data_IF_723016016882
#
_entry.id   IF_723016016882
#
_cell.length_a   1.000
_cell.length_b   1.000
_cell.length_c   1.000
_cell.angle_alpha   90.00
_cell.angle_beta   90.00
_cell.angle_gamma   90.00
#
_symmetry.space_group_name_H-M   'P 1'
#
loop_
_entity.id
_entity.type
_entity.pdbx_description
1 polymer ?
#
# COMPACT_ATOMS: atom_id res chain seq x y z
N UNK A 1 -23.61 32.66 12.68
CA UNK A 1 -22.26 32.23 12.15
C UNK A 1 -21.49 31.64 13.26
N UNK A 2 -21.02 30.62 12.73
CA UNK A 2 -20.07 29.65 13.12
C UNK A 2 -18.82 30.03 13.80
N UNK A 3 -18.48 30.60 14.56
CA UNK A 3 -16.80 30.87 14.62
C UNK A 3 -15.81 29.40 14.73
N UNK A 4 -15.54 29.33 13.67
CA UNK A 4 -14.14 28.53 13.32
C UNK A 4 -12.73 28.81 14.62
N UNK A 5 -12.63 28.33 15.36
CA UNK A 5 -11.72 28.81 16.51
C UNK A 5 -10.60 27.75 15.57
N UNK A 6 -9.59 29.14 15.19
CA UNK A 6 -8.44 28.44 14.31
C UNK A 6 -7.74 27.41 15.31
N UNK A 7 -7.11 26.27 14.55
CA UNK A 7 -6.42 25.92 16.05
C UNK A 7 -5.27 26.46 15.78
N UNK A 8 -4.84 26.27 17.46
CA UNK A 8 -3.43 26.62 18.11
C UNK A 8 -1.73 25.98 17.15
N UNK A 9 -1.23 27.32 16.57
CA UNK A 9 -0.07 27.11 16.73
C UNK A 9 0.64 25.69 16.92
N UNK A 10 1.31 24.50 16.63
CA UNK A 10 2.17 24.26 17.14
C UNK A 10 2.95 23.21 16.10
N UNK A 11 4.64 23.40 16.87
CA UNK A 11 5.63 22.39 16.20
C UNK A 11 5.67 20.99 15.55
N UNK A 12 4.82 20.33 16.04
CA UNK A 12 4.72 19.20 15.70
C UNK A 12 5.38 17.97 17.41
N UNK A 13 5.19 16.57 17.45
CA UNK A 13 6.02 16.22 18.01
C UNK A 13 7.01 15.44 17.30
N UNK A 14 8.38 15.18 17.82
CA UNK A 14 9.62 14.34 17.07
C UNK A 14 9.74 13.09 17.93
N UNK A 15 9.24 12.34 17.03
CA UNK A 15 9.57 10.95 17.64
C UNK A 15 10.22 9.86 16.77
N UNK A 16 11.32 9.13 17.83
CA UNK A 16 11.82 7.95 17.33
C UNK A 16 11.22 7.59 15.68
N UNK A 17 9.90 7.38 15.38
CA UNK A 17 9.86 7.00 14.04
C UNK A 17 10.10 8.14 12.97
N UNK A 18 9.95 9.13 13.25
CA UNK A 18 10.61 10.23 12.22
C UNK A 18 11.77 10.01 12.18
N UNK A 19 13.03 9.70 13.50
CA UNK A 19 14.18 9.74 13.33
C UNK A 19 14.96 8.53 12.32
N UNK A 20 14.03 7.67 12.41
CA UNK A 20 14.49 6.35 12.08
C UNK A 20 14.32 6.59 10.53
N UNK A 21 13.01 7.22 9.79
CA UNK A 21 12.88 7.68 8.65
C UNK A 21 14.09 8.19 8.05
N UNK A 22 14.61 9.08 8.81
CA UNK A 22 15.72 10.00 8.56
C UNK A 22 17.23 9.03 8.33
N UNK A 23 17.39 8.24 9.29
CA UNK A 23 18.40 6.96 8.77
C UNK A 23 17.93 6.41 7.69
N UNK A 24 16.95 5.45 7.36
CA UNK A 24 16.56 4.91 6.81
C UNK A 24 16.67 5.34 5.32
N UNK A 25 16.53 6.53 4.90
CA UNK A 25 16.04 7.12 3.78
C UNK A 25 17.72 8.10 3.79
N UNK A 26 18.29 8.09 4.53
CA UNK A 26 20.11 8.73 4.91
C UNK A 26 20.27 10.17 4.26
N UNK A 27 18.38 11.46 4.69
CA UNK A 27 19.02 12.73 4.56
C UNK A 27 18.89 13.18 6.06
N UNK A 28 19.35 12.19 7.03
CA UNK A 28 20.12 13.39 8.17
C UNK A 28 21.37 12.31 8.84
N UNK A 29 22.56 12.56 8.80
CA UNK A 29 23.87 11.16 8.89
C UNK A 29 23.95 11.19 10.66
N UNK A 30 23.28 12.56 11.32
CA UNK A 30 23.38 12.40 12.79
C UNK A 30 22.42 12.19 13.40
N UNK A 31 21.57 11.53 13.08
CA UNK A 31 20.20 10.94 13.19
C UNK A 31 20.89 10.24 14.53
N UNK A 32 20.43 10.20 15.52
CA UNK A 32 20.36 9.38 16.64
C UNK A 32 18.91 9.21 17.33
N UNK A 33 18.54 7.78 17.88
CA UNK A 33 17.38 7.69 18.44
C UNK A 33 17.12 8.23 19.72
N UNK A 34 15.83 8.63 20.38
CA UNK A 34 15.89 9.45 21.58
C UNK A 34 16.46 8.62 23.02
N UNK A 35 16.40 7.22 23.01
CA UNK A 35 17.19 6.76 23.90
C UNK A 35 18.78 6.01 23.66
N UNK A 36 19.01 6.91 22.65
CA UNK A 36 20.36 6.39 22.07
C UNK A 36 20.93 5.55 21.93
N UNK A 37 19.86 4.49 21.27
CA UNK A 37 20.07 3.13 20.53
C UNK A 37 20.96 3.05 19.72
N UNK A 38 21.81 2.10 19.39
CA UNK A 38 23.12 1.95 17.91
C UNK A 38 21.91 1.66 17.03
N UNK A 39 22.14 2.34 15.58
CA UNK A 39 21.63 1.85 14.78
C UNK A 39 22.18 0.38 14.33
N UNK A 40 21.00 -0.34 13.59
CA UNK A 40 21.55 -1.55 13.09
C UNK A 40 22.55 -1.78 11.91
N UNK A 41 23.09 -2.76 11.83
CA UNK A 41 24.30 -2.69 10.52
C UNK A 41 23.61 -3.11 9.80
N UNK A 42 22.71 -2.20 8.81
CA UNK A 42 22.03 -2.19 7.31
C UNK A 42 22.88 -2.05 5.98
N UNK A 43 23.42 -2.49 4.73
CA UNK A 43 23.59 -2.19 3.74
C UNK A 43 23.00 -0.78 3.18
N UNK A 44 23.49 -0.13 2.53
CA UNK A 44 22.83 0.78 1.22
C UNK A 44 22.22 0.13 0.35
N UNK A 45 21.70 0.43 -0.25
CA UNK A 45 20.56 0.04 -1.26
C UNK A 45 21.99 0.32 -2.66
N UNK A 46 22.23 -0.99 -3.82
CA UNK A 46 22.69 -0.35 -4.92
C UNK A 46 21.95 0.83 -5.91
N UNK A 47 22.78 2.06 -5.71
CA UNK A 47 21.88 2.88 -6.83
C UNK A 47 22.63 2.76 -8.53
N UNK A 48 21.95 2.98 -9.55
CA UNK A 48 22.52 3.31 -10.57
C UNK A 48 23.44 4.79 -10.18
N UNK A 49 24.62 4.29 -11.25
CA UNK A 49 25.64 5.75 -11.20
C UNK A 49 24.97 7.39 -11.63
N UNK A 50 25.54 8.57 -10.79
CA UNK A 50 25.11 9.59 -10.71
C UNK A 50 23.54 9.53 -9.46
N UNK A 51 22.94 9.04 -9.38
CA UNK A 51 21.91 9.14 -8.08
C UNK A 51 22.53 9.32 -6.70
N UNK A 52 22.40 10.12 -6.37
CA UNK A 52 22.61 10.55 -4.64
C UNK A 52 21.61 10.00 -3.58
N UNK A 53 21.80 8.30 -3.01
CA UNK A 53 21.09 7.87 -2.27
C UNK A 53 21.42 7.12 -1.33
N UNK A 54 21.57 7.85 0.37
CA UNK A 54 22.08 6.81 1.35
C UNK A 54 20.97 5.79 1.84
N UNK A 55 19.93 5.31 1.10
CA UNK A 55 18.63 4.36 1.38
C UNK A 55 18.97 3.21 1.93
N UNK A 56 18.77 2.95 3.12
CA UNK A 56 18.94 1.02 3.59
C UNK A 56 18.41 0.25 3.05
N UNK A 57 19.39 -0.65 2.11
CA UNK A 57 18.36 -1.89 1.84
C UNK A 57 17.62 -2.83 2.58
N UNK A 58 16.90 -2.72 2.80
CA UNK A 58 15.33 -3.21 3.85
C UNK A 58 13.87 -3.31 3.21
N UNK A 59 13.07 -4.12 3.58
CA UNK A 59 11.49 -4.30 3.06
C UNK A 59 11.17 -3.09 4.48
N UNK A 60 9.98 -2.40 3.24
CA UNK A 60 8.97 -2.14 4.73
C UNK A 60 7.17 -3.12 4.40
N UNK A 61 7.31 -3.55 5.42
CA UNK A 61 5.57 -4.38 5.73
C UNK A 61 4.95 -3.53 6.39
N UNK A 62 4.09 -3.57 5.82
CA UNK A 62 2.72 -2.79 6.28
C UNK A 62 1.43 -3.52 6.61
N UNK A 63 0.91 -3.87 8.11
CA UNK A 63 -0.14 -4.66 8.35
C UNK A 63 -1.22 -3.76 8.88
N UNK A 64 -2.61 -4.41 8.46
CA UNK A 64 -4.00 -3.60 8.87
C UNK A 64 -4.98 -4.39 9.03
N UNK A 65 -5.71 -4.56 10.13
CA UNK A 65 -6.51 -5.42 10.70
C UNK A 65 -7.97 -4.94 10.65
N UNK A 66 -8.17 -5.71 10.13
CA UNK A 66 -9.91 -5.28 10.34
C UNK A 66 -11.32 -6.23 10.66
N UNK A 67 -12.13 -5.93 10.75
CA UNK A 67 -13.42 -7.08 11.19
C UNK A 67 -12.89 -7.73 12.35
N UNK A 68 -12.18 -7.22 13.29
CA UNK A 68 -11.76 -8.24 13.89
C UNK A 68 -12.13 -8.38 15.25
N UNK A 69 -13.08 -9.52 15.18
CA UNK A 69 -14.17 -10.37 16.16
C UNK A 69 -13.68 -11.41 16.94
N UNK A 70 -13.48 -11.16 18.59
CA UNK A 70 -12.94 -12.53 19.18
C UNK A 70 -14.45 -12.71 20.50
N UNK A 71 -14.78 -13.67 20.44
CA UNK A 71 -15.62 -14.21 21.41
C UNK A 71 -15.08 -15.65 21.96
N UNK A 72 -14.75 -15.20 23.75
CA UNK A 72 -14.42 -16.19 24.57
C UNK A 72 -13.21 -16.79 24.21
N UNK A 73 -12.28 -15.82 23.40
CA UNK A 73 -10.57 -15.91 23.53
C UNK A 73 -10.47 -16.34 21.79
N UNK A 74 -11.36 -16.89 21.12
CA UNK A 74 -11.85 -17.30 20.03
C UNK A 74 -11.90 -16.32 18.89
N UNK A 75 -10.74 -16.15 17.90
CA UNK A 75 -11.13 -15.55 16.60
C UNK A 75 -12.26 -15.80 16.10
N UNK A 76 -13.07 -15.47 15.87
CA UNK A 76 -14.84 -15.48 15.13
C UNK A 76 -14.43 -15.01 13.78
N UNK A 77 -13.88 -14.03 13.48
CA UNK A 77 -13.39 -13.00 12.08
C UNK A 77 -12.47 -12.02 12.48
N UNK A 78 -11.63 -11.99 10.60
CA UNK A 78 -10.99 -10.98 10.81
C UNK A 78 -10.36 -11.14 9.51
N UNK A 79 -10.11 -9.56 9.27
CA UNK A 79 -9.64 -9.39 7.67
C UNK A 79 -7.86 -8.80 8.19
N UNK A 80 -7.37 -9.57 7.42
CA UNK A 80 -5.81 -8.76 7.38
C UNK A 80 -5.30 -8.40 5.89
N UNK A 81 -4.97 -6.98 5.80
CA UNK A 81 -4.06 -6.46 5.33
C UNK A 81 -2.51 -6.29 5.22
N UNK A 82 -1.99 -7.23 4.32
CA UNK A 82 -0.31 -6.63 4.19
C UNK A 82 0.11 -6.53 3.13
N UNK A 83 0.69 -5.51 3.32
CA UNK A 83 1.59 -4.69 2.10
C UNK A 83 3.17 -4.94 2.19
N UNK A 84 3.74 -5.02 1.33
CA UNK A 84 5.13 -5.11 1.13
C UNK A 84 5.54 -4.15 0.02
N UNK A 85 6.69 -3.49 0.56
CA UNK A 85 7.96 -2.81 -0.61
C UNK A 85 9.19 -2.85 -0.20
N UNK A 86 10.06 -3.40 -1.07
CA UNK A 86 11.35 -3.09 -0.93
C UNK A 86 12.18 -2.08 -1.21
N UNK A 87 12.80 -1.26 -0.42
CA UNK A 87 13.81 -0.05 -0.87
C UNK A 87 14.32 -0.01 -2.32
N UNK A 88 14.63 -1.07 -2.32
CA UNK A 88 15.75 -0.87 -3.82
C UNK A 88 14.39 -1.09 -4.94
N UNK A 89 13.25 -1.63 -4.99
CA UNK A 89 12.33 -1.49 -6.08
C UNK A 89 11.92 -0.01 -6.22
N UNK A 90 12.30 1.19 -5.56
CA UNK A 90 12.26 2.46 -5.70
C UNK A 90 13.31 3.18 -6.09
N UNK A 91 14.25 2.74 -5.96
CA UNK A 91 15.54 3.04 -7.10
C UNK A 91 15.44 2.56 -8.44
N UNK A 92 15.25 1.37 -8.30
CA UNK A 92 15.52 0.64 -9.93
C UNK A 92 14.13 1.48 -10.77
N UNK A 93 13.32 2.07 -10.37
CA UNK A 93 12.38 2.56 -11.33
C UNK A 93 12.72 3.94 -11.86
N UNK A 94 13.73 4.66 -11.26
CA UNK A 94 14.23 6.26 -11.51
C UNK A 94 14.12 6.48 -12.68
N UNK A 95 14.43 5.90 -13.93
CA UNK A 95 14.44 6.15 -15.10
C UNK A 95 12.62 6.22 -15.92
N UNK A 96 11.66 5.28 -15.04
CA UNK A 96 10.64 5.12 -15.53
C UNK A 96 9.54 5.84 -14.53
N UNK A 97 9.80 6.38 -14.13
CA UNK A 97 9.39 8.06 -12.74
C UNK A 97 9.25 9.23 -14.05
N UNK A 98 10.18 9.09 -14.82
CA UNK A 98 10.40 10.76 -15.47
C UNK A 98 9.04 10.51 -17.28
N UNK A 99 8.56 8.98 -16.57
CA UNK A 99 7.73 9.43 -18.51
C UNK A 99 6.32 8.81 -17.62
N UNK A 100 5.91 10.08 -16.91
CA UNK A 100 4.52 9.75 -16.08
C UNK A 100 3.28 9.12 -16.87
N UNK A 101 2.44 8.60 -16.30
CA UNK A 101 1.29 8.37 -16.89
C UNK A 101 1.11 6.72 -16.27
N UNK A 102 1.18 6.03 -15.69
CA UNK A 102 0.57 5.02 -14.91
C UNK A 102 1.14 4.61 -13.52
N UNK A 103 0.06 3.64 -12.87
CA UNK A 103 0.02 2.90 -11.63
C UNK A 103 1.42 2.42 -11.38
N UNK A 104 2.38 3.48 -10.90
CA UNK A 104 3.71 3.04 -10.40
C UNK A 104 3.37 2.20 -9.25
N UNK A 105 2.59 2.51 -8.51
CA UNK A 105 2.54 1.67 -6.65
C UNK A 105 2.29 0.44 -7.20
N UNK A 106 1.67 -0.23 -7.69
CA UNK A 106 1.25 -1.51 -8.50
C UNK A 106 2.85 -2.08 -8.58
N UNK A 107 3.29 -1.35 -9.22
CA UNK A 107 4.90 -2.14 -9.73
C UNK A 107 5.83 -1.99 -8.36
N UNK A 108 5.30 -1.65 -6.97
CA UNK A 108 6.56 -1.62 -6.27
C UNK A 108 5.91 -1.53 -4.98
N UNK A 109 4.83 -1.91 -4.79
CA UNK A 109 4.11 -2.18 -3.60
C UNK A 109 3.33 -3.71 -3.87
N UNK A 110 3.35 -4.64 -3.06
CA UNK A 110 2.66 -5.48 -3.18
C UNK A 110 1.65 -5.87 -1.91
N UNK A 111 0.56 -5.92 -2.25
CA UNK A 111 -0.68 -6.37 -1.69
C UNK A 111 -1.01 -7.48 -1.23
N UNK A 112 -1.69 -7.77 -0.11
CA UNK A 112 -2.83 -9.18 -0.14
C UNK A 112 -3.72 -8.72 1.04
N UNK A 113 -4.71 -9.18 0.87
CA UNK A 113 -5.75 -9.29 1.77
C UNK A 113 -6.22 -10.63 1.93
N UNK A 114 -5.96 -11.14 3.29
CA UNK A 114 -6.48 -12.25 3.56
C UNK A 114 -7.28 -11.91 4.88
N UNK A 115 -8.17 -12.92 4.36
CA UNK A 115 -10.17 -13.20 5.27
C UNK A 115 -10.28 -14.86 5.90
N UNK A 116 -10.49 -14.45 7.15
CA UNK A 116 -11.05 -15.56 7.69
C UNK A 116 -11.90 -15.36 8.54
N UNK A 117 -13.09 -16.63 8.68
CA UNK A 117 -14.26 -16.15 8.96
C UNK A 117 -15.60 -16.86 8.20
N UNK A 118 -16.97 -17.12 8.60
CA UNK A 118 -17.75 -17.85 7.96
C UNK A 118 -18.75 -17.29 6.40
N UNK A 119 -18.37 -18.18 5.31
CA UNK A 119 -18.26 -18.08 4.00
C UNK A 119 -19.27 -17.02 3.38
N UNK A 120 -20.31 -16.23 4.75
CA UNK A 120 -21.55 -15.23 3.74
C UNK A 120 -20.62 -14.02 4.36
N UNK A 121 -20.03 -13.73 5.24
CA UNK A 121 -19.17 -12.71 5.65
C UNK A 121 -18.29 -12.09 4.34
N UNK A 122 -17.94 -13.04 3.46
CA UNK A 122 -16.99 -12.83 2.37
C UNK A 122 -17.40 -12.60 0.56
N UNK A 123 -18.63 -12.32 0.52
CA UNK A 123 -18.84 -12.46 -0.85
C UNK A 123 -19.24 -11.00 -1.76
N UNK A 124 -19.21 -10.34 -0.48
CA UNK A 124 -19.44 -8.83 -0.88
C UNK A 124 -17.86 -7.82 -0.83
N UNK A 125 -17.30 -8.29 0.45
CA UNK A 125 -15.89 -7.72 -0.15
C UNK A 125 -14.83 -8.27 -0.98
N UNK A 126 -15.26 -9.57 -1.39
CA UNK A 126 -14.24 -9.49 -2.72
C UNK A 126 -13.79 -8.50 -3.64
N UNK A 127 -15.24 -7.23 -4.20
CA UNK A 127 -15.05 -6.72 -4.66
C UNK A 127 -14.37 -5.43 -4.45
N UNK A 128 -14.19 -5.02 -3.35
CA UNK A 128 -13.31 -4.17 -2.14
C UNK A 128 -11.86 -3.54 -2.35
N UNK A 129 -11.67 -4.71 -2.03
CA UNK A 129 -10.02 -5.09 -2.45
C UNK A 129 -9.31 -4.42 -3.95
N UNK A 130 -8.62 -3.62 -3.72
CA UNK A 130 -8.37 -2.67 -5.10
C UNK A 130 -7.15 -3.34 -5.60
N UNK A 131 -6.29 -3.77 -5.04
CA UNK A 131 -4.65 -4.32 -5.28
C UNK A 131 -4.58 -5.81 -5.29
N UNK A 132 -5.85 -6.81 -5.69
CA UNK A 132 -6.22 -7.91 -6.26
C UNK A 132 -7.30 -8.51 -5.94
N UNK A 133 -6.94 -10.03 -5.68
CA UNK A 133 -8.47 -10.49 -4.90
C UNK A 133 -7.72 -11.32 -3.28
N UNK A 134 -8.95 -10.80 -2.16
CA UNK A 134 -9.01 -11.63 -1.13
C UNK A 134 -8.95 -12.59 -1.37
N UNK A 135 -8.09 -13.31 -0.43
CA UNK A 135 -8.18 -14.69 0.19
C UNK A 135 -8.05 -15.61 1.45
N UNK A 136 -9.06 -16.52 1.48
CA UNK A 136 -9.70 -17.00 2.61
C UNK A 136 -7.81 -17.62 3.37
N UNK A 137 -7.85 -17.42 4.72
CA UNK A 137 -7.06 -18.04 5.43
C UNK A 137 -7.39 -18.79 6.26
N UNK A 138 -6.27 -19.73 6.60
CA UNK A 138 -6.43 -20.56 8.24
C UNK A 138 -5.74 -19.74 8.90
N UNK A 139 -6.07 -19.33 10.04
CA UNK A 139 -5.63 -18.89 11.28
C UNK A 139 -4.10 -19.12 11.55
N UNK A 140 -3.42 -20.71 11.60
CA UNK A 140 -2.38 -21.35 11.55
C UNK A 140 -1.29 -20.91 10.63
N UNK A 141 -2.04 -20.75 9.40
CA UNK A 141 -1.38 -20.44 8.42
C UNK A 141 -0.66 -18.72 7.66
N UNK A 142 -1.37 -17.65 8.49
CA UNK A 142 -1.14 -16.65 9.09
C UNK A 142 0.35 -16.05 8.86
N UNK A 143 1.34 -17.16 9.92
CA UNK A 143 2.46 -16.87 10.55
C UNK A 143 3.25 -17.50 8.76
N UNK A 144 2.75 -18.32 8.27
CA UNK A 144 3.61 -18.79 6.98
C UNK A 144 3.35 -17.66 5.75
N UNK A 145 2.48 -17.17 5.97
CA UNK A 145 2.01 -16.20 4.90
C UNK A 145 3.00 -14.91 5.56
N UNK A 146 3.35 -13.92 6.82
CA UNK A 146 3.66 -13.00 6.18
C UNK A 146 5.02 -13.30 6.41
N UNK A 147 5.97 -14.38 6.72
CA UNK A 147 7.34 -14.42 6.57
C UNK A 147 7.53 -14.69 5.26
N UNK A 148 6.81 -15.64 4.63
CA UNK A 148 6.92 -15.38 3.12
C UNK A 148 7.03 -14.48 2.10
N UNK A 149 6.30 -13.02 2.47
CA UNK A 149 6.20 -11.65 2.11
C UNK A 149 7.25 -11.05 2.51
N UNK A 150 7.71 -11.32 3.26
CA UNK A 150 9.11 -10.65 4.19
C UNK A 150 10.54 -11.23 3.86
N UNK A 151 10.81 -10.29 3.43
CA UNK A 151 12.69 -10.77 3.51
C UNK A 151 13.60 -10.15 4.42
N UNK A 152 14.26 -10.25 5.63
CA UNK A 152 14.84 -9.88 6.48
C UNK A 152 15.89 -8.75 5.73
N UNK A 153 16.48 -7.64 6.43
CA UNK A 153 15.62 -6.81 7.28
C UNK A 153 14.97 -6.28 6.83
N UNK A 154 13.52 -6.05 7.78
CA UNK A 154 12.39 -5.50 7.48
C UNK A 154 11.94 -4.43 8.40
N UNK A 155 10.87 -3.55 7.93
CA UNK A 155 10.44 -2.60 8.99
C UNK A 155 9.23 -2.59 9.20
N UNK A 156 8.35 -3.18 10.36
CA UNK A 156 7.03 -3.25 10.35
C UNK A 156 6.26 -2.01 10.37
N UNK A 157 4.98 -1.34 9.52
CA UNK A 157 5.00 -0.36 9.57
C UNK A 157 3.14 -0.31 9.74
N UNK A 158 2.99 0.42 10.44
CA UNK A 158 1.21 0.46 11.22
C UNK A 158 0.79 1.19 11.01
N UNK A 159 -0.91 1.78 11.87
CA UNK A 159 -1.31 2.67 11.33
C UNK A 159 -2.37 2.83 12.57
N UNK A 160 -1.36 3.16 13.81
CA UNK A 160 -2.37 2.91 15.58
C UNK A 160 -2.90 1.43 15.65
N UNK A 161 -1.01 0.67 15.62
CA UNK A 161 -0.93 -0.65 15.39
C UNK A 161 -1.66 -1.36 16.62
N UNK A 162 -2.73 -1.04 17.23
CA UNK A 162 -3.15 -1.75 18.61
C UNK A 162 -4.28 -3.23 18.33
N UNK A 163 -4.66 -2.90 16.95
CA UNK A 163 -5.42 -4.13 16.52
C UNK A 163 -4.42 -5.02 16.11
N UNK A 164 -3.83 -4.58 15.00
CA UNK A 164 -2.04 -5.92 14.70
C UNK A 164 -1.43 -6.37 15.87
N UNK A 165 -1.37 -5.53 17.13
CA UNK A 165 -0.64 -6.11 17.67
C UNK A 165 -1.47 -7.09 18.82
N UNK A 166 -2.58 -6.91 19.34
CA UNK A 166 -3.70 -7.81 19.38
C UNK A 166 -3.76 -8.74 18.87
N UNK A 167 -3.97 -9.30 17.37
CA UNK A 167 -4.15 -10.26 16.72
C UNK A 167 -2.94 -11.33 17.01
N UNK A 168 -1.62 -10.37 16.69
CA UNK A 168 -0.30 -11.19 16.71
C UNK A 168 -0.12 -11.58 18.07
N UNK A 169 -0.20 -11.31 18.97
CA UNK A 169 -0.25 -11.96 20.63
C UNK A 169 -1.21 -12.97 20.27
N UNK A 170 -2.27 -12.64 19.91
CA UNK A 170 -3.85 -13.91 20.25
C UNK A 170 -2.89 -15.45 19.11
N UNK A 171 -2.29 -15.23 18.07
CA UNK A 171 -2.02 -16.18 17.23
C UNK A 171 -0.63 -16.52 17.38
N UNK A 172 -0.12 -15.97 19.09
CA UNK A 172 1.30 -16.22 19.47
C UNK A 172 2.32 -16.08 18.04
N UNK A 173 2.67 -15.33 17.60
CA UNK A 173 3.11 -14.74 16.28
C UNK A 173 3.81 -13.64 16.34
N UNK A 174 5.02 -14.31 16.45
CA UNK A 174 6.49 -13.02 16.77
C UNK A 174 6.89 -12.27 15.88
N UNK A 175 6.66 -11.59 15.59
CA UNK A 175 7.60 -10.88 14.19
C UNK A 175 8.74 -10.29 14.66
N UNK A 176 9.84 -10.43 13.77
CA UNK A 176 11.16 -9.74 14.22
C UNK A 176 11.62 -8.45 13.15
N UNK A 177 10.89 -7.41 12.97
CA UNK A 177 11.32 -6.33 12.40
C UNK A 177 12.41 -5.89 12.85
N UNK A 178 13.64 -4.86 12.64
CA UNK A 178 14.40 -4.15 12.72
C UNK A 178 14.30 -2.85 13.45
N UNK A 179 12.81 -2.25 12.95
CA UNK A 179 12.22 -1.32 13.73
C UNK A 179 10.38 -1.63 13.20
N UNK A 180 9.34 -0.61 14.22
CA UNK A 180 8.53 -0.39 13.66
C UNK A 180 8.31 0.55 14.29
N UNK A 181 7.44 1.23 12.99
CA UNK A 181 6.69 2.68 12.75
C UNK A 181 5.46 2.86 12.54
N UNK A 182 5.00 3.52 13.52
CA UNK A 182 3.49 3.90 13.64
C UNK A 182 3.39 5.36 12.78
N UNK A 183 2.87 5.32 11.97
CA UNK A 183 2.43 6.53 10.67
C UNK A 183 2.27 7.61 11.16
N UNK A 184 0.94 7.35 12.51
CA UNK A 184 0.27 7.99 13.51
C UNK A 184 1.45 8.98 13.90
N UNK A 185 2.19 8.66 14.70
CA UNK A 185 3.04 9.06 15.33
C UNK A 185 4.51 10.10 14.13
N UNK A 186 4.35 9.27 13.65
CA UNK A 186 5.85 9.34 12.62
C UNK A 186 5.21 10.89 11.64
N UNK A 187 3.85 10.86 11.75
CA UNK A 187 3.31 12.40 10.87
C UNK A 187 3.40 13.56 11.73
N UNK A 188 3.28 13.27 12.89
CA UNK A 188 3.08 14.62 14.12
C UNK A 188 3.93 15.60 13.84
N UNK A 189 5.53 15.54 13.97
CA UNK A 189 6.09 16.34 13.59
C UNK A 189 6.35 17.00 12.09
N UNK A 190 6.40 15.75 10.84
CA UNK A 190 6.32 16.49 9.77
C UNK A 190 5.44 17.07 9.28
N UNK A 191 3.86 17.35 9.67
CA UNK A 191 3.15 17.69 9.61
C UNK A 191 2.42 18.76 10.57
N UNK A 192 3.40 19.18 11.73
CA UNK A 192 3.31 20.13 12.95
C UNK A 192 1.85 19.94 13.61
N UNK A 193 1.59 18.76 13.51
CA UNK A 193 0.59 18.10 14.74
C UNK A 193 0.30 18.07 15.81
N UNK A 194 -0.93 18.62 16.71
CA UNK A 194 -0.76 18.43 17.72
C UNK A 194 -1.97 17.32 18.62
N UNK A 195 -2.70 16.65 17.10
CA UNK A 195 -3.21 15.54 17.77
C UNK A 195 -2.59 14.63 16.57
N UNK A 196 -3.62 13.46 16.45
CA UNK A 196 -3.52 12.46 16.11
C UNK A 196 -4.77 12.21 14.57
N UNK A 197 -3.86 11.98 13.62
CA UNK A 197 -4.96 11.94 12.34
C UNK A 197 -5.11 10.74 12.10
N UNK A 198 -6.34 10.69 11.60
CA UNK A 198 -6.58 9.32 10.97
C UNK A 198 -5.90 8.91 9.73
N UNK A 199 -5.73 7.36 8.68
CA UNK A 199 -5.40 7.16 7.48
C UNK A 199 -6.17 8.29 6.46
N UNK A 200 -7.60 7.83 6.69
CA UNK A 200 -8.48 9.27 5.85
C UNK A 200 -7.71 10.60 5.91
N UNK A 201 -7.72 11.58 6.68
CA UNK A 201 -6.85 12.60 7.10
C UNK A 201 -5.46 12.51 6.57
N UNK A 202 -4.64 11.99 6.68
CA UNK A 202 -3.42 11.71 6.18
C UNK A 202 -3.22 11.63 4.86
N UNK A 203 -4.59 10.65 4.54
CA UNK A 203 -4.44 10.72 2.83
C UNK A 203 -5.04 12.06 2.12
N UNK A 204 -6.04 12.47 2.33
CA UNK A 204 -6.44 13.65 1.88
C UNK A 204 -5.22 14.69 2.45
N UNK A 205 -5.04 15.09 3.22
CA UNK A 205 -3.59 16.05 3.98
C UNK A 205 -2.26 15.65 2.56
N UNK A 206 -1.96 14.58 2.07
CA UNK A 206 -0.69 14.42 1.47
C UNK A 206 -1.29 14.15 -0.28
N UNK A 207 -2.99 14.50 -0.56
CA UNK A 207 -3.08 14.24 -1.84
C UNK A 207 -3.07 12.94 -2.24
N UNK A 208 -2.98 12.02 -1.63
CA UNK A 208 -3.15 10.26 -1.91
C UNK A 208 -4.34 9.94 -1.97
N UNK A 209 -4.54 9.52 -3.66
CA UNK A 209 -5.95 8.89 -3.89
C UNK A 209 -6.24 7.74 -3.21
N UNK A 210 -7.40 7.45 -2.62
CA UNK A 210 -8.05 6.21 -2.18
C UNK A 210 -9.21 6.06 -2.58
N UNK A 211 -9.48 4.95 -1.86
CA UNK A 211 -10.99 4.22 -2.20
C UNK A 211 -11.43 3.08 -1.29
N UNK A 212 -12.50 2.82 -1.07
CA UNK A 212 -12.83 1.67 0.14
C UNK A 212 -12.01 1.17 1.28
N UNK A 213 -11.66 2.53 2.07
CA UNK A 213 -11.48 2.24 3.39
C UNK A 213 -11.94 1.43 4.36
N UNK A 214 -11.44 1.05 5.28
CA UNK A 214 -12.35 -0.04 5.86
C UNK A 214 -12.27 -1.82 5.38
N UNK A 215 -11.01 -1.60 4.51
CA UNK A 215 -9.96 -3.17 3.96
C UNK A 215 -9.25 -3.14 3.98
N UNK A 216 -9.03 -4.30 4.83
CA UNK A 216 -7.89 -3.92 5.52
C UNK A 216 -6.45 -4.16 4.31
N UNK A 217 -6.21 -5.00 3.45
CA UNK A 217 -5.59 -4.76 2.16
C UNK A 217 -5.45 -3.45 1.44
N UNK A 218 -6.38 -2.57 1.14
CA UNK A 218 -6.03 -1.23 0.99
C UNK A 218 -5.25 -0.24 2.01
N UNK A 219 -5.92 -0.79 3.36
CA UNK A 219 -5.96 0.14 3.99
C UNK A 219 -4.11 -0.07 4.64
N UNK A 220 -3.27 -1.42 4.51
CA UNK A 220 -2.47 -1.73 4.38
C UNK A 220 -1.32 -0.97 3.35
N UNK A 221 -1.89 -1.10 2.75
CA UNK A 221 -1.31 -0.88 0.87
C UNK A 221 -1.44 1.03 0.79
N UNK A 222 -2.19 1.55 1.19
CA UNK A 222 -2.51 3.23 1.68
C UNK A 222 -1.34 3.48 2.51
N UNK A 223 -1.15 2.61 4.27
CA UNK A 223 -0.33 3.62 4.85
C UNK A 223 1.06 3.05 3.75
N UNK A 224 1.66 2.12 3.52
CA UNK A 224 3.12 2.52 2.59
C UNK A 224 3.35 3.26 2.25
N UNK A 225 2.13 4.17 1.44
CA UNK A 225 1.78 5.20 0.55
C UNK A 225 1.90 6.43 1.72
N UNK A 226 1.46 6.65 2.76
CA UNK A 226 1.62 7.53 3.73
C UNK A 226 2.86 7.64 4.52
N UNK A 227 3.42 6.45 4.82
CA UNK A 227 4.69 6.23 4.95
C UNK A 227 5.64 7.28 4.13
N UNK A 228 5.45 7.00 2.91
CA UNK A 228 6.63 7.82 1.95
C UNK A 228 6.33 9.11 2.09
N UNK A 229 4.77 9.84 2.43
CA UNK A 229 5.04 10.76 1.72
C UNK A 229 4.87 11.68 3.36
N UNK A 230 4.92 11.12 4.55
CA UNK A 230 5.72 11.47 5.71
C UNK A 230 7.25 11.78 5.52
N UNK A 231 7.93 10.92 4.80
CA UNK A 231 9.33 10.96 4.66
C UNK A 231 9.72 11.82 4.36
N UNK A 232 9.07 12.42 2.62
CA UNK A 232 8.78 13.42 1.44
C UNK A 232 8.78 14.84 2.80
N UNK A 233 7.44 14.69 2.96
CA UNK A 233 7.37 15.80 4.12
C UNK A 233 8.54 16.43 5.12
N UNK A 234 8.93 15.16 5.81
CA UNK A 234 10.26 15.32 6.82
C UNK A 234 11.18 15.86 6.04
N UNK A 235 11.85 15.24 5.02
CA UNK A 235 12.86 15.51 4.30
C UNK A 235 12.79 16.81 3.64
N UNK A 236 11.62 17.45 3.33
CA UNK A 236 11.53 19.06 2.87
C UNK A 236 11.83 20.00 4.23
N UNK A 237 11.35 19.78 5.35
CA UNK A 237 11.27 20.49 6.35
C UNK A 237 12.86 20.56 7.17
N UNK A 238 13.31 19.07 6.62
CA UNK A 238 14.60 19.13 7.53
C UNK A 238 16.02 19.79 6.60
N UNK A 239 15.86 19.63 5.32
CA UNK A 239 17.14 20.50 4.13
C UNK A 239 16.36 21.19 3.58
N UNK A 240 15.42 22.20 4.25
CA UNK A 240 15.23 23.66 3.87
C UNK A 240 15.81 24.01 3.48
N UNK A 241 16.01 25.27 2.20
CA UNK A 241 17.39 25.76 1.60
C UNK A 241 18.03 25.01 1.06
N UNK A 242 18.68 23.50 0.92
CA UNK A 242 19.49 22.97 0.44
C UNK A 242 18.81 21.36 -0.45
N UNK A 243 19.84 20.95 -1.43
CA UNK A 243 19.35 20.09 -2.67
C UNK A 243 18.32 18.62 -1.87
N UNK A 244 17.44 18.43 -2.24
CA UNK A 244 16.56 17.53 -1.96
C UNK A 244 16.57 16.33 -1.98
N UNK A 245 16.97 15.03 -1.87
CA UNK A 245 17.03 13.92 -2.62
C UNK A 245 16.73 13.21 -3.88
N UNK A 246 17.18 12.68 -4.66
CA UNK A 246 16.44 12.68 -5.61
C UNK A 246 15.33 11.27 -5.75
N UNK A 247 15.12 10.80 -3.96
CA UNK A 247 13.69 9.72 -4.14
C UNK A 247 13.15 10.57 -3.83
N UNK A 248 13.19 12.18 -3.36
CA UNK A 248 11.67 12.71 -3.01
C UNK A 248 11.08 12.79 -3.96
N UNK A 249 11.40 12.94 -5.73
CA UNK A 249 10.39 13.44 -6.37
C UNK A 249 9.33 11.51 -7.24
N UNK A 250 10.41 10.38 -6.38
CA UNK A 250 10.00 9.13 -6.64
C UNK A 250 9.04 8.66 -5.68
N UNK A 251 9.10 8.91 -4.48
CA UNK A 251 8.20 8.54 -3.68
C UNK A 251 6.90 9.63 -3.38
N UNK A 252 6.61 10.75 -3.97
CA UNK A 252 5.42 11.96 -4.35
C UNK A 252 4.80 11.00 -5.64
N UNK A 253 5.53 10.57 -6.40
CA UNK A 253 4.96 9.48 -7.74
C UNK A 253 4.61 8.49 -7.48
N UNK A 254 5.30 7.86 -6.59
CA UNK A 254 4.35 6.49 -6.52
C UNK A 254 3.53 6.61 -5.10
N UNK A 255 3.23 7.58 -4.13
CA UNK A 255 2.16 7.43 -3.19
C UNK A 255 1.27 7.95 -3.73
N UNK A 256 1.35 9.06 -5.15
CA UNK A 256 0.03 10.21 -5.50
C UNK A 256 -0.04 9.18 -6.74
N UNK A 257 0.33 7.97 -7.10
CA UNK A 257 -0.50 7.05 -8.22
C UNK A 257 -1.31 7.34 -8.31
N UNK A 258 -2.10 7.01 -9.64
CA UNK A 258 -4.00 6.74 -9.28
C UNK A 258 -4.26 5.48 -9.00
N UNK A 259 -5.18 4.75 -8.37
CA UNK A 259 -5.50 3.27 -7.93
C UNK A 259 -6.15 2.62 -9.31
N UNK A 260 -5.87 1.21 -8.86
CA UNK A 260 -5.74 0.47 -10.14
C UNK A 260 -7.66 0.69 -10.64
N UNK A 261 -7.88 0.47 -12.01
CA UNK A 261 -9.88 0.12 -11.90
C UNK A 261 -9.79 -0.53 -10.88
N UNK A 262 -11.57 -0.38 -10.11
CA UNK A 262 -12.02 -1.39 -9.83
C UNK A 262 -12.47 -2.81 -9.61
N UNK A 263 -12.17 -3.53 -9.37
CA UNK A 263 -12.46 -4.99 -9.35
C UNK A 263 -14.21 -5.07 -10.22
N UNK A 264 -14.41 -5.48 -11.00
CA UNK A 264 -15.49 -5.75 -11.89
C UNK A 264 -16.95 -5.99 -11.13
N UNK A 265 -18.10 -5.75 -10.58
CA UNK A 265 -18.94 -6.84 -10.09
C UNK A 265 -19.61 -7.71 -10.08
N UNK A 266 -20.11 -8.80 -9.75
CA UNK A 266 -20.60 -10.32 -10.21
C UNK A 266 -21.47 -10.03 -11.62
N UNK A 267 -22.11 -8.89 -10.58
CA UNK A 267 -23.22 -8.41 -12.01
C UNK A 267 -22.63 -7.89 -13.61
N UNK A 268 -21.74 -6.97 -13.23
CA UNK A 268 -20.65 -6.72 -14.64
C UNK A 268 -19.90 -8.04 -15.39
N UNK A 269 -19.53 -9.25 -14.94
CA UNK A 269 -18.66 -10.00 -15.13
C UNK A 269 -19.85 -10.80 -15.83
N UNK A 270 -21.33 -11.16 -15.30
CA UNK A 270 -22.15 -11.77 -16.07
C UNK A 270 -22.39 -10.98 -17.01
N UNK A 271 -22.54 -9.65 -16.92
CA UNK A 271 -23.16 -9.07 -18.30
C UNK A 271 -21.74 -8.87 -19.21
N UNK A 272 -20.96 -8.87 -19.38
CA UNK A 272 -19.54 -8.74 -20.17
C UNK A 272 -19.45 -10.38 -20.62
N UNK A 273 -19.76 -11.35 -19.74
CA UNK A 273 -20.18 -12.70 -20.31
C UNK A 273 -21.13 -12.62 -21.58
N UNK A 274 -22.17 -12.52 -20.98
CA UNK A 274 -23.47 -12.30 -21.80
C UNK A 274 -23.02 -11.47 -23.00
N UNK A 275 -22.70 -10.04 -23.28
CA UNK A 275 -22.13 -9.69 -24.18
C UNK A 275 -21.07 -10.54 -25.35
N UNK A 276 -20.39 -10.85 -24.95
CA UNK A 276 -18.93 -12.00 -25.68
C UNK A 276 -19.70 -13.18 -26.36
N UNK A 277 -20.86 -14.16 -25.34
CA UNK A 277 -21.62 -14.83 -25.85
C UNK A 277 -22.67 -14.28 -27.26
N UNK A 278 -22.99 -13.53 -26.97
CA UNK A 278 -23.70 -12.56 -28.05
C UNK A 278 -22.67 -11.98 -29.36
N UNK A 279 -21.77 -11.45 -29.06
CA UNK A 279 -20.51 -11.29 -30.19
C UNK A 279 -20.45 -12.63 -30.76
N UNK A 280 -20.23 -13.97 -30.15
CA UNK A 280 -19.88 -14.77 -30.86
C UNK A 280 -20.51 -15.54 -31.40
N UNK A 281 -21.91 -15.43 -30.85
CA UNK A 281 -23.05 -15.83 -32.21
C UNK A 281 -23.48 -15.03 -33.17
N UNK A 282 -23.61 -13.46 -32.83
CA UNK A 282 -23.14 -12.79 -34.60
C UNK A 282 -22.05 -13.14 -35.41
N UNK A 283 -21.24 -12.62 -34.64
CA UNK A 283 -19.63 -13.21 -35.51
C UNK A 283 -19.89 -14.73 -36.80
N UNK A 284 -20.40 -15.72 -36.12
CA UNK A 284 -20.68 -16.96 -36.79
C UNK A 284 -21.53 -16.74 -37.81
N UNK A 285 -22.79 -15.97 -37.49
CA UNK A 285 -23.57 -15.75 -38.77
C UNK A 285 -23.42 -14.78 -39.73
N UNK A 286 -22.59 -14.18 -39.59
CA UNK A 286 -22.06 -13.25 -40.32
C UNK A 286 -21.45 -14.03 -41.35
N UNK A 287 -20.37 -15.07 -40.73
CA UNK A 287 -18.81 -15.61 -41.56
C UNK A 287 -19.82 -16.24 -42.15
N UNK A 288 -21.09 -17.11 -42.06
CA UNK A 288 -21.87 -18.21 -42.74
C UNK A 288 -22.30 -17.59 -43.58
N UNK A 289 -23.41 -16.03 -43.61
CA UNK A 289 -23.61 -15.45 -44.81
C UNK A 289 -22.95 -14.83 -46.13
N UNK A 290 -21.59 -14.53 -45.66
CA UNK A 290 -20.38 -14.82 -46.47
C UNK A 290 -20.25 -15.94 -47.49
N UNK A 291 -20.28 -17.07 -46.24
CA UNK A 291 -19.54 -18.00 -47.31
C UNK A 291 -20.83 -18.84 -48.55
N UNK A 292 -22.30 -18.13 -48.48
CA UNK A 292 -23.47 -18.90 -48.95
C UNK A 292 -23.11 -17.12 -50.18
N UNK A 293 -23.15 -16.12 -49.88
CA UNK A 293 -23.26 -15.34 -50.77
C UNK A 293 -21.59 -15.62 -52.10
N UNK A 294 -20.63 -15.99 -51.91
CA UNK A 294 -19.69 -16.25 -52.65
C UNK A 294 -19.96 -17.62 -53.69
N UNK A 295 -20.97 -18.11 -53.28
CA UNK A 295 -21.44 -19.39 -54.10
C UNK A 295 -22.46 -19.11 -55.35
N UNK A 296 -23.07 -18.43 -55.57
CA UNK A 296 -24.18 -18.19 -56.46
C UNK A 296 -23.51 -17.04 -57.59
N UNK A 297 -22.09 -17.14 -57.89
CA UNK A 297 -21.58 -16.39 -59.06
C UNK A 297 -20.80 -17.45 -59.97
N UNK A 298 -21.12 -18.70 -60.21
CA UNK A 298 -20.57 -19.72 -61.18
C UNK A 298 -21.68 -20.60 -61.74
N UNK A 299 -22.56 -20.02 -62.47
CA UNK A 299 -23.50 -20.83 -63.57
C UNK A 299 -24.34 -19.98 -64.09
N UNK A 300 -23.77 -19.75 -65.16
CA UNK A 300 -24.40 -19.13 -66.19
C UNK A 300 -23.57 -19.31 -67.45
N UNK A 301 -23.61 -20.18 -68.32
CA UNK A 301 -23.58 -20.01 -70.07
C UNK A 301 -24.87 -19.59 -70.51
#
# INVERSE_FOLDING_TARGET
>A
MTTTTAEPAHKGILRDETIMLRWIFGYCRDAKLLDGTSWPAIPQTSVPRGLNSDIKDLGFLSMDVDHFRVENGVIQRVEIGVSYLKAQALQRRHSKFAQGGGDLASGVIKSHHLVFGHKKAFHWKNYHFLFGKARPIKLWDVRAVLERLTTKPYVLVVHGGKQEFSLLSLLNIKLEPVFIIDTVKAAQFSLQLWYRYSLKQLLEEFEIPYSALHVAGNDAHLTLRVLLMIAVRDAEIQLSGKRLPDWVPIFKAVARSPLPPRPPTKREIAAMAEAEAQRQTHGNHRERNTALDGSESLNGC
#
